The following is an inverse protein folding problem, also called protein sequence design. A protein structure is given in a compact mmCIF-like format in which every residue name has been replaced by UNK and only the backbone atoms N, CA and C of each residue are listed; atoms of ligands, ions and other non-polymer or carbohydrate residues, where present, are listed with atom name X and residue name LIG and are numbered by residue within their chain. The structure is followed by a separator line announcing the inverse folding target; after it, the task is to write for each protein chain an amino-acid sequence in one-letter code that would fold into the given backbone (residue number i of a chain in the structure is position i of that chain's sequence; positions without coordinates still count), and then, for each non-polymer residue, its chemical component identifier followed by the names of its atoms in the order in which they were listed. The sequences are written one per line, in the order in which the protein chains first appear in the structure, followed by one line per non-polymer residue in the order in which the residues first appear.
data_IF_395335522827
#
_entry.id   IF_395335522827
#
_cell.length_a   1.000
_cell.length_b   1.000
_cell.length_c   1.000
_cell.angle_alpha   90.00
_cell.angle_beta   90.00
_cell.angle_gamma   90.00
#
_symmetry.space_group_name_H-M   'P 1'
#
loop_
_entity.id
_entity.type
_entity.pdbx_description
1 polymer ?
#
# COMPACT_ATOMS: atom_id res chain seq x y z
N UNK A 1 22.00 -1.30 2.20
CA UNK A 1 21.56 -2.23 1.86
C UNK A 1 23.07 -2.97 1.19
N UNK A 2 23.46 -2.77 0.07
CA UNK A 2 24.48 -3.57 -0.57
C UNK A 2 25.91 -3.76 0.36
N UNK A 3 26.13 -2.72 0.93
CA UNK A 3 26.90 -3.11 1.86
C UNK A 3 26.87 -5.03 3.22
N UNK A 4 25.80 -4.38 3.21
CA UNK A 4 25.29 -5.60 4.36
C UNK A 4 24.99 -7.21 3.75
N UNK A 5 24.21 -6.68 2.60
CA UNK A 5 23.32 -8.08 1.68
C UNK A 5 24.99 -8.36 1.29
N UNK A 6 25.77 -7.76 0.52
CA UNK A 6 27.26 -8.44 0.07
C UNK A 6 28.11 -9.02 0.73
N UNK A 7 28.17 -8.92 2.46
CA UNK A 7 28.95 -9.74 3.51
C UNK A 7 28.96 -11.35 2.68
N UNK A 8 29.47 -11.89 2.67
CA UNK A 8 30.09 -13.65 2.62
C UNK A 8 29.20 -14.09 4.26
N UNK A 9 29.70 -14.05 5.15
CA UNK A 9 29.24 -14.66 6.14
C UNK A 9 28.74 -13.45 6.96
N UNK A 10 26.97 -13.88 7.10
CA UNK A 10 26.99 -13.17 7.70
C UNK A 10 26.35 -13.36 9.31
N UNK A 11 26.32 -12.60 9.91
CA UNK A 11 25.75 -12.89 11.54
C UNK A 11 24.15 -12.30 11.77
N UNK A 12 23.66 -13.26 12.59
CA UNK A 12 22.18 -12.56 13.00
C UNK A 12 21.79 -11.30 13.19
N UNK A 13 22.70 -10.14 13.90
CA UNK A 13 22.64 -8.73 13.97
C UNK A 13 22.77 -8.19 12.33
N UNK A 14 23.47 -8.91 11.35
CA UNK A 14 23.25 -8.78 10.09
C UNK A 14 22.15 -8.77 9.12
N UNK A 15 21.36 -10.30 9.34
CA UNK A 15 20.11 -10.74 9.07
C UNK A 15 19.30 -9.53 10.02
N UNK A 16 18.96 -8.75 10.91
CA UNK A 16 18.18 -8.18 11.87
C UNK A 16 18.60 -6.69 11.49
N UNK A 17 19.64 -5.89 11.17
CA UNK A 17 19.84 -4.82 10.36
C UNK A 17 19.26 -4.72 8.91
N UNK A 18 19.35 -5.51 8.32
CA UNK A 18 18.78 -6.27 6.91
C UNK A 18 17.46 -6.03 6.70
N UNK A 19 16.95 -6.88 8.01
CA UNK A 19 15.26 -6.87 7.82
C UNK A 19 14.62 -5.49 8.56
N UNK A 20 15.52 -4.75 9.23
CA UNK A 20 15.33 -3.05 9.62
C UNK A 20 15.00 -2.30 8.32
N UNK A 21 16.33 -2.53 8.01
CA UNK A 21 16.62 -1.19 6.61
C UNK A 21 15.45 -1.52 5.58
N UNK A 22 14.93 -3.17 5.31
CA UNK A 22 13.84 -3.29 4.64
C UNK A 22 12.75 -3.09 4.95
N UNK A 23 12.09 -3.14 5.91
CA UNK A 23 11.05 -2.88 6.33
C UNK A 23 11.10 -0.95 6.59
N UNK A 24 11.71 -0.47 7.15
CA UNK A 24 11.94 0.94 7.18
C UNK A 24 11.43 1.33 5.27
N UNK A 25 12.20 0.77 4.34
CA UNK A 25 12.04 0.71 3.18
C UNK A 25 10.82 0.46 2.43
N UNK A 26 10.18 -0.11 3.08
CA UNK A 26 8.75 -0.52 2.66
C UNK A 26 7.51 0.34 3.21
N UNK A 27 7.65 1.20 4.02
CA UNK A 27 7.03 2.44 4.18
C UNK A 27 6.60 3.35 3.20
N UNK A 28 5.58 3.76 2.94
CA UNK A 28 4.91 5.08 2.51
C UNK A 28 4.76 5.97 3.46
N UNK A 29 5.60 7.66 3.54
CA UNK A 29 5.38 8.31 4.49
C UNK A 29 4.51 10.19 3.95
N UNK A 30 3.78 10.45 4.84
CA UNK A 30 3.26 11.70 4.75
C UNK A 30 3.49 12.40 5.81
N UNK A 31 4.32 13.50 6.09
CA UNK A 31 4.48 13.81 7.31
C UNK A 31 5.04 12.86 8.54
N UNK A 32 5.54 12.10 8.05
CA UNK A 32 6.18 11.03 8.96
C UNK A 32 5.12 9.92 9.25
N UNK A 33 3.84 9.98 9.04
CA UNK A 33 2.77 8.90 9.49
C UNK A 33 2.96 8.61 7.89
N UNK A 34 2.39 6.81 8.45
CA UNK A 34 2.15 5.85 7.31
C UNK A 34 1.07 6.33 6.50
N UNK A 35 0.89 6.14 5.39
CA UNK A 35 -0.04 6.58 4.49
C UNK A 35 0.09 5.85 3.39
N UNK A 36 -1.21 5.52 2.55
CA UNK A 36 -1.16 4.77 0.94
C UNK A 36 -0.93 6.29 0.15
N UNK A 37 0.16 5.98 -1.14
CA UNK A 37 0.51 7.47 -1.89
C UNK A 37 -1.04 7.54 -2.65
N UNK A 38 -0.73 8.98 -2.88
CA UNK A 38 -2.27 9.00 -4.12
C UNK A 38 -2.32 8.10 -5.33
N UNK A 39 -0.87 8.30 -6.08
CA UNK A 39 -0.46 7.61 -6.81
C UNK A 39 -1.13 5.80 -6.84
N UNK A 40 -0.81 5.14 -5.75
CA UNK A 40 -1.41 4.06 -5.50
C UNK A 40 -2.62 3.98 -5.68
N UNK A 41 -3.43 4.77 -5.09
CA UNK A 41 -5.06 5.09 -5.01
C UNK A 41 -5.24 4.75 -6.60
N UNK A 42 -4.69 6.18 -7.20
CA UNK A 42 -5.04 6.23 -9.04
C UNK A 42 -5.29 4.62 -9.46
N UNK A 43 -3.47 4.25 -9.35
CA UNK A 43 -4.01 2.92 -10.06
C UNK A 43 -4.57 1.71 -9.65
N UNK A 44 -4.96 1.81 -8.38
CA UNK A 44 -6.14 0.87 -7.77
C UNK A 44 -6.91 0.98 -8.96
N UNK A 45 -7.52 2.68 -8.48
CA UNK A 45 -8.89 2.92 -9.22
C UNK A 45 -9.05 2.68 -10.31
N UNK A 46 -8.35 2.72 -11.29
CA UNK A 46 -8.28 2.82 -12.96
C UNK A 46 -8.55 0.81 -13.10
N UNK A 47 -7.59 0.24 -12.04
CA UNK A 47 -7.53 -1.12 -12.80
C UNK A 47 -8.87 -1.71 -12.32
N UNK A 48 -9.63 -1.43 -11.26
CA UNK A 48 -10.75 -1.11 -11.25
C UNK A 48 -11.73 -1.42 -12.14
N UNK A 49 -11.48 0.20 -12.40
CA UNK A 49 -12.45 0.91 -13.39
C UNK A 49 -12.55 -0.03 -14.87
N UNK A 50 -11.40 -0.43 -15.00
CA UNK A 50 -11.14 -1.48 -16.31
C UNK A 50 -11.59 -2.94 -15.94
N UNK A 51 -12.25 -3.22 -15.42
CA UNK A 51 -13.50 -4.36 -14.55
C UNK A 51 -15.25 -3.83 -15.09
N UNK A 52 -15.07 -2.65 -14.89
CA UNK A 52 -16.60 -2.10 -15.35
C UNK A 52 -16.58 -1.05 -16.87
N UNK A 53 -15.23 -1.63 -17.81
CA UNK A 53 -15.39 -0.91 -19.17
C UNK A 53 -14.92 0.58 -18.83
N UNK A 54 -14.62 1.33 -17.66
CA UNK A 54 -14.81 2.93 -17.81
C UNK A 54 -13.17 3.29 -17.60
N UNK A 55 -11.75 1.99 -17.77
CA UNK A 55 -11.03 2.37 -17.46
C UNK A 55 -10.23 3.42 -17.95
N UNK A 56 -10.59 3.88 -19.27
CA UNK A 56 -10.06 4.90 -20.20
C UNK A 56 -10.55 6.32 -19.75
N UNK A 57 -11.90 6.53 -19.30
CA UNK A 57 -12.50 7.75 -18.97
C UNK A 57 -12.16 7.64 -17.70
N UNK A 58 -11.94 6.74 -16.56
CA UNK A 58 -11.32 6.88 -15.24
C UNK A 58 -9.89 7.61 -15.42
N UNK A 59 -8.90 6.97 -16.21
CA UNK A 59 -7.56 8.00 -16.22
C UNK A 59 -7.64 9.17 -17.07
N UNK A 60 -8.60 9.78 -17.70
CA UNK A 60 -8.52 10.95 -18.06
C UNK A 60 -9.37 11.97 -17.47
N UNK A 61 -10.56 11.65 -16.27
CA UNK A 61 -11.08 12.47 -15.98
C UNK A 61 -11.33 12.43 -14.24
N UNK A 62 -10.14 11.57 -13.57
CA UNK A 62 -10.30 11.49 -12.15
C UNK A 62 -8.88 11.20 -11.85
N UNK A 63 -9.01 11.75 -10.77
CA UNK A 63 -7.44 12.04 -9.67
C UNK A 63 -7.55 11.87 -8.38
N UNK A 64 -6.89 11.64 -7.55
CA UNK A 64 -6.85 11.81 -5.93
C UNK A 64 -5.31 13.01 -5.41
N UNK A 65 -6.07 13.95 -5.39
CA UNK A 65 -5.21 14.73 -4.83
C UNK A 65 -4.24 14.71 -3.64
N UNK A 66 -4.64 13.60 -2.75
CA UNK A 66 -3.77 13.63 -1.64
C UNK A 66 -3.51 12.34 -0.66
N UNK A 67 -2.69 12.22 -0.25
CA UNK A 67 -1.95 10.53 0.39
C UNK A 67 -3.44 10.67 1.29
N UNK A 68 -3.75 8.97 1.51
CA UNK A 68 -4.06 8.18 2.41
C UNK A 68 -4.23 8.51 3.72
N UNK A 69 -3.97 8.83 4.24
CA UNK A 69 -3.31 8.45 6.33
C UNK A 69 -4.08 7.00 6.48
N UNK A 70 -3.06 6.43 6.76
CA UNK A 70 -3.38 5.12 6.89
C UNK A 70 -3.72 4.45 8.98
N UNK A 71 -5.04 4.95 9.24
CA UNK A 71 -5.67 4.44 10.42
C UNK A 71 -5.50 2.88 10.73
N UNK A 72 -4.94 2.33 11.58
CA UNK A 72 -4.32 1.42 12.10
C UNK A 72 -3.95 1.10 13.96
N UNK A 73 -3.48 0.05 14.36
CA UNK A 73 -3.06 0.23 15.92
C UNK A 73 -1.71 0.53 15.53
N UNK A 74 -1.47 1.87 15.89
CA UNK A 74 0.09 2.58 15.91
C UNK A 74 -0.11 3.99 15.12
N UNK A 75 -1.05 4.19 14.50
CA UNK A 75 -1.41 4.88 13.70
C UNK A 75 -0.84 6.43 13.72
N UNK A 76 -0.51 6.74 14.89
CA UNK A 76 -0.38 8.30 16.04
C UNK A 76 1.30 7.56 16.09
N UNK A 77 2.41 6.60 15.76
CA UNK A 77 3.22 6.49 16.21
C UNK A 77 4.28 6.94 15.51
N UNK A 78 5.66 7.23 15.72
CA UNK A 78 6.60 7.13 14.22
C UNK A 78 7.23 5.89 14.07
N UNK A 79 7.77 5.61 12.72
CA UNK A 79 8.67 4.79 12.16
C UNK A 79 9.19 4.55 13.10
N UNK A 80 10.11 4.53 13.96
CA UNK A 80 10.65 4.77 15.06
C UNK A 80 10.53 3.60 15.96
N UNK A 81 9.18 4.39 16.80
CA UNK A 81 8.22 3.74 17.72
C UNK A 81 7.70 2.34 16.82
N UNK A 82 6.96 2.56 15.64
CA UNK A 82 6.74 1.72 15.17
C UNK A 82 7.73 0.03 14.57
N UNK A 83 9.01 0.50 14.97
CA UNK A 83 9.48 -0.70 14.56
C UNK A 83 9.98 -0.80 16.12
N UNK A 84 10.08 -0.31 17.15
CA UNK A 84 10.81 -0.74 18.69
C UNK A 84 9.45 -1.75 19.01
N UNK A 85 8.24 -1.30 19.24
CA UNK A 85 7.19 -3.04 19.53
C UNK A 85 6.68 -3.70 18.88
N UNK A 86 7.91 -4.02 17.98
CA UNK A 86 7.82 -5.59 16.76
C UNK A 86 6.42 -5.64 16.59
N UNK A 87 5.53 -5.21 16.17
CA UNK A 87 4.35 -5.43 15.41
C UNK A 87 4.39 -5.13 14.07
N UNK A 88 3.22 -5.29 13.24
CA UNK A 88 3.36 -5.25 12.36
C UNK A 88 4.87 -5.52 10.95
N UNK A 89 5.11 -6.30 11.12
CA UNK A 89 6.35 -7.26 10.39
C UNK A 89 5.51 -8.48 9.49
N UNK A 90 6.36 -7.82 8.72
CA UNK A 90 6.30 -9.45 7.78
C UNK A 90 7.40 -9.86 7.70
N UNK A 91 8.08 -10.82 7.65
CA UNK A 91 9.20 -11.52 7.28
C UNK A 91 8.83 -13.24 6.67
N UNK A 92 9.06 -12.72 5.26
CA UNK A 92 8.43 -14.05 4.17
C UNK A 92 9.68 -14.17 3.29
N UNK A 93 9.74 -15.69 3.04
CA UNK A 93 10.95 -16.61 2.18
C UNK A 93 10.03 -15.73 0.40
N UNK A 94 10.83 -14.44 -0.14
CA UNK A 94 10.16 -14.50 -1.74
C UNK A 94 11.66 -15.27 -2.49
N UNK A 95 10.93 -15.68 -3.50
CA UNK A 95 11.48 -16.02 -4.76
C UNK A 95 12.41 -14.91 -5.29
N UNK A 96 13.72 -15.15 -5.82
CA UNK A 96 14.44 -14.61 -6.77
C UNK A 96 15.09 -16.00 -7.72
N UNK A 97 14.51 -15.32 -8.72
CA UNK A 97 14.87 -16.83 -9.52
C UNK A 97 15.16 -17.96 -9.10
N UNK A 98 16.39 -18.67 -8.69
CA UNK A 98 16.39 -20.23 -7.94
C UNK A 98 16.67 -20.33 -6.39
N UNK A 99 16.60 -18.75 -5.94
CA UNK A 99 17.09 -18.27 -4.81
C UNK A 99 16.03 -18.31 -3.78
N UNK A 100 15.66 -18.46 -2.69
CA UNK A 100 14.77 -17.96 -1.92
C UNK A 100 15.84 -17.01 -1.25
N UNK A 101 15.32 -15.57 -0.57
CA UNK A 101 15.86 -14.42 0.26
C UNK A 101 14.13 -14.24 1.00
N UNK A 102 14.60 -14.19 2.43
CA UNK A 102 13.99 -13.49 3.85
C UNK A 102 13.92 -12.23 3.62
N UNK A 103 12.55 -11.41 3.14
CA UNK A 103 12.40 -10.14 3.03
C UNK A 103 11.39 -9.78 4.31
N UNK A 104 11.84 -8.51 5.22
CA UNK A 104 10.70 -7.96 6.21
C UNK A 104 10.07 -7.13 5.17
N UNK A 105 8.95 -6.51 5.55
CA UNK A 105 8.19 -5.39 5.20
C UNK A 105 7.04 -4.89 6.36
N UNK A 106 6.82 -3.83 6.33
CA UNK A 106 5.16 -3.49 6.99
C UNK A 106 4.45 -4.02 6.52
N UNK A 107 3.53 -4.36 7.47
CA UNK A 107 1.94 -4.99 6.71
C UNK A 107 1.01 -4.38 8.17
N UNK A 108 -0.52 -4.18 8.15
CA UNK A 108 -1.41 -4.05 8.78
C UNK A 108 -2.42 -4.87 8.62
N UNK A 109 -3.58 -5.43 8.89
CA UNK A 109 -4.68 -6.70 8.93
C UNK A 109 -5.32 -5.98 8.91
N UNK A 110 -5.93 -4.95 9.84
CA UNK A 110 -6.77 -3.73 10.22
C UNK A 110 -6.15 -2.84 9.77
N UNK A 111 -6.99 -2.29 8.84
CA UNK A 111 -6.58 -0.90 8.93
C UNK A 111 -7.87 -0.05 7.73
N UNK A 112 -7.84 1.46 8.30
CA UNK A 112 -8.90 2.36 7.63
C UNK A 112 -8.16 3.40 7.18
N UNK A 113 -9.00 4.41 6.01
CA UNK A 113 -8.57 5.92 5.58
C UNK A 113 -9.52 6.48 5.07
N UNK A 114 -9.83 7.89 4.85
CA UNK A 114 -10.10 8.69 4.18
C UNK A 114 -9.29 9.27 3.21
N UNK A 115 -9.90 9.41 1.42
CA UNK A 115 -9.39 9.61 0.60
C UNK A 115 -10.52 10.01 -0.11
N UNK A 116 -9.84 11.40 -0.76
CA UNK A 116 -10.70 12.70 -1.59
C UNK A 116 -10.70 12.09 -3.19
N UNK A 117 -11.91 11.54 -3.80
CA UNK A 117 -11.50 11.86 -5.25
C UNK A 117 -11.56 12.94 -6.06
N UNK A 118 -11.25 13.71 -6.95
CA UNK A 118 -11.75 14.50 -7.83
C UNK A 118 -12.04 14.05 -9.05
N UNK A 119 -13.20 14.37 -10.10
CA UNK A 119 -13.31 14.04 -11.12
C UNK A 119 -14.23 14.49 -12.02
N UNK A 120 -14.30 14.77 -13.47
CA UNK A 120 -15.24 15.24 -14.47
C UNK A 120 -16.30 14.76 -14.43
N UNK A 121 -17.05 15.20 -14.27
CA UNK A 121 -19.05 14.95 -13.80
C UNK A 121 -19.22 14.72 -15.80
N UNK A 122 -18.42 15.74 -16.04
CA UNK A 122 -19.38 15.29 -17.78
C UNK A 122 -18.43 14.05 -18.93
N UNK A 123 -17.23 13.30 -18.00
CA UNK A 123 -16.95 12.00 -18.43
C UNK A 123 -17.38 11.02 -17.47
N UNK A 124 -17.21 11.15 -16.21
CA UNK A 124 -17.40 9.82 -15.20
C UNK A 124 -18.50 10.73 -13.87
N UNK A 125 -19.63 9.96 -13.59
CA UNK A 125 -20.52 10.25 -12.82
C UNK A 125 -20.16 9.62 -11.63
N UNK A 126 -20.87 10.18 -10.09
CA UNK A 126 -20.56 10.03 -8.61
C UNK A 126 -20.78 8.59 -8.49
N UNK A 127 -21.67 7.61 -9.11
CA UNK A 127 -22.30 6.27 -9.22
C UNK A 127 -21.41 5.59 -9.48
N UNK A 128 -20.13 5.79 -10.59
CA UNK A 128 -19.62 5.06 -11.15
C UNK A 128 -18.32 5.09 -10.63
N UNK A 129 -17.71 6.30 -10.10
CA UNK A 129 -16.90 6.24 -9.06
C UNK A 129 -17.00 5.55 -7.75
N UNK A 130 -18.28 5.58 -7.21
CA UNK A 130 -18.52 4.37 -6.25
C UNK A 130 -18.22 3.18 -6.54
N UNK A 131 -19.14 2.48 -8.06
CA UNK A 131 -18.74 1.55 -8.42
C UNK A 131 -17.12 0.84 -8.79
N UNK A 132 -16.71 1.54 -8.92
CA UNK A 132 -15.54 1.41 -9.65
C UNK A 132 -14.23 1.35 -8.04
N UNK A 133 -14.83 1.89 -7.16
CA UNK A 133 -14.00 2.26 -6.06
C UNK A 133 -14.36 0.80 -4.79
N UNK A 134 -15.57 0.24 -5.18
CA UNK A 134 -15.97 -1.30 -4.80
C UNK A 134 -15.40 -2.01 -5.36
N UNK A 135 -15.03 -1.86 -7.03
CA UNK A 135 -14.68 -3.30 -7.75
C UNK A 135 -12.82 -3.05 -7.45
N UNK A 136 -12.49 -2.00 -6.97
CA UNK A 136 -10.94 -1.63 -6.82
C UNK A 136 -10.72 -2.61 -5.50
N UNK A 137 -11.59 -2.39 -4.20
CA UNK A 137 -11.64 -2.46 -3.19
C UNK A 137 -11.42 -4.26 -3.49
N UNK A 138 -12.77 -5.34 -4.28
CA UNK A 138 -13.14 -6.35 -4.13
C UNK A 138 -12.24 -7.94 -4.69
N UNK A 139 -11.77 -6.45 -6.03
CA UNK A 139 -10.90 -7.36 -7.57
C UNK A 139 -9.09 -7.09 -7.39
N UNK A 140 -8.90 -6.22 -7.08
CA UNK A 140 -7.92 -5.12 -7.28
C UNK A 140 -6.58 -5.29 -6.67
N UNK A 141 -7.01 -4.83 -4.73
CA UNK A 141 -6.56 -4.06 -3.74
C UNK A 141 -5.64 -3.12 -3.90
N UNK A 142 -4.79 -2.97 -3.35
CA UNK A 142 -3.77 -1.70 -2.63
C UNK A 142 -2.60 -2.71 -2.56
N UNK A 143 -1.53 -1.60 -2.89
CA UNK A 143 0.09 -2.20 -2.66
C UNK A 143 0.21 -3.31 -3.18
N UNK A 144 1.06 -3.91 -2.96
CA UNK A 144 1.93 -5.04 -2.92
C UNK A 144 1.30 -6.64 -2.48
N UNK A 145 1.43 -7.56 -3.21
CA UNK A 145 1.05 -9.15 -3.37
C UNK A 145 -0.31 -9.28 -3.22
N UNK A 146 -1.07 -8.52 -3.85
CA UNK A 146 -2.29 -9.27 -4.53
C UNK A 146 -2.62 -10.10 -5.16
N UNK A 147 -3.77 -11.08 -4.69
CA UNK A 147 -4.73 -10.60 -4.23
C UNK A 147 -4.75 -10.36 -2.82
N UNK A 148 -3.58 -11.15 -1.91
CA UNK A 148 -3.63 -11.86 -0.86
C UNK A 148 -3.81 -10.29 0.08
N UNK A 149 -3.40 -9.06 0.02
CA UNK A 149 -3.15 -8.36 0.86
C UNK A 149 -4.04 -7.01 0.09
N UNK A 150 -3.96 -5.98 1.02
CA UNK A 150 -4.96 -4.94 0.41
C UNK A 150 -6.51 -4.51 -0.26
N UNK A 151 -7.30 -5.77 0.23
CA UNK A 151 -8.26 -5.49 0.08
C UNK A 151 -9.11 -5.14 0.66
N UNK A 152 -10.30 -4.08 0.38
CA UNK A 152 -10.90 -3.05 1.10
C UNK A 152 -12.35 -3.25 0.94
N UNK A 153 -13.37 -2.74 1.74
CA UNK A 153 -14.30 -2.26 1.35
C UNK A 153 -14.72 -0.70 1.50
N UNK A 154 -15.09 0.27 0.98
CA UNK A 154 -15.36 1.96 1.45
C UNK A 154 -16.82 2.28 1.29
N UNK A 155 -17.10 3.47 1.64
CA UNK A 155 -18.45 3.62 2.04
C UNK A 155 -18.11 5.46 1.59
N UNK A 156 -19.16 5.96 0.62
CA UNK A 156 -19.18 7.45 0.56
C UNK A 156 -19.55 7.72 1.75
N UNK A 157 -18.69 9.09 1.81
CA UNK A 157 -18.97 10.22 3.09
C UNK A 157 -19.43 11.27 2.39
N UNK A 158 -20.46 11.72 2.71
CA UNK A 158 -21.41 13.09 2.63
C UNK A 158 -20.78 14.39 2.63
#
# INVERSE_FOLDING_TARGET
MKQISGKRAKTDADYQEMARIEWYASLYLDKSRVCVPSLVLESALVAGARKLKLGQQTQAGMFVPSNMLLEFDGSDLTPDQLWERDQNRLTVAVRIQRNRVMRTRFTCEEWAGNFEVEYDDSTINRQQIIDLVDSSGAVVGLCDWRPRFGRFQAEAIA
#
